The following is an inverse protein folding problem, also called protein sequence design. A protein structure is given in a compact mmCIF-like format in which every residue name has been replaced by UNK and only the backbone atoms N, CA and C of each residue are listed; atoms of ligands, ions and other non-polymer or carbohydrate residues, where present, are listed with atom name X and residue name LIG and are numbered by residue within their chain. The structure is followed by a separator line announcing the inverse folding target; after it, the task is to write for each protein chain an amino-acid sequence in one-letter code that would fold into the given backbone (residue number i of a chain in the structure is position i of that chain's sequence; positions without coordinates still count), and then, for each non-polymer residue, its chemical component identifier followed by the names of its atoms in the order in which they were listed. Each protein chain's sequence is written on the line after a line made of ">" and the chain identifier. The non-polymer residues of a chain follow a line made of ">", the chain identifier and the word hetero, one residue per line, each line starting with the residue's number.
data_IF_811696150730
#
_entry.id   IF_811696150730
#
_cell.length_a   1.000
_cell.length_b   1.000
_cell.length_c   1.000
_cell.angle_alpha   90.00
_cell.angle_beta   90.00
_cell.angle_gamma   90.00
#
_symmetry.space_group_name_H-M   'P 1'
#
loop_
_entity.id
_entity.type
_entity.pdbx_description
1 polymer ?
#
# COMPACT_ATOMS: atom_id res chain seq x y z
N UNK A 1 -8.09 -14.38 24.28
CA UNK A 1 -7.69 -13.31 23.38
C UNK A 1 -8.55 -13.64 21.84
N UNK A 2 -9.93 -13.13 21.99
CA UNK A 2 -10.32 -14.04 20.77
C UNK A 2 -9.20 -13.71 19.63
N UNK A 3 -9.19 -14.39 18.61
CA UNK A 3 -8.85 -14.29 16.96
C UNK A 3 -9.70 -13.49 16.45
N UNK A 4 -9.72 -11.79 15.99
CA UNK A 4 -10.10 -11.00 15.53
C UNK A 4 -10.48 -11.43 14.24
N UNK A 5 -11.00 -11.65 13.70
CA UNK A 5 -11.68 -11.73 12.09
C UNK A 5 -10.05 -11.06 11.54
N UNK A 6 -9.00 -12.08 11.09
CA UNK A 6 -7.94 -11.50 10.77
C UNK A 6 -7.87 -11.73 9.13
N UNK A 7 -8.21 -10.86 8.60
CA UNK A 7 -8.03 -10.01 7.08
C UNK A 7 -6.61 -9.63 7.03
N UNK A 8 -5.58 -10.20 7.33
CA UNK A 8 -4.02 -10.03 7.27
C UNK A 8 -4.17 -10.59 6.05
N UNK A 9 -4.99 -10.93 4.59
CA UNK A 9 -4.00 -11.34 4.04
C UNK A 9 -3.52 -10.62 2.71
N UNK A 10 -2.06 -10.81 2.20
CA UNK A 10 -1.62 -10.33 1.22
C UNK A 10 -1.62 -11.00 0.18
N UNK A 11 -2.16 -11.06 -0.94
CA UNK A 11 -2.17 -11.77 -2.12
C UNK A 11 -0.73 -11.39 -2.38
N UNK A 12 -0.14 -12.58 -2.98
CA UNK A 12 1.50 -11.92 -3.56
C UNK A 12 0.69 -10.75 -4.80
N UNK A 13 1.46 -10.04 -5.00
CA UNK A 13 1.12 -9.21 -6.28
C UNK A 13 2.17 -9.49 -7.08
N UNK A 14 0.92 -10.23 -8.06
CA UNK A 14 1.78 -10.71 -9.26
C UNK A 14 2.08 -9.41 -10.05
N UNK A 15 2.96 -9.47 -10.45
CA UNK A 15 4.05 -8.66 -11.68
C UNK A 15 3.82 -8.87 -12.92
N UNK A 16 2.63 -9.29 -13.66
CA UNK A 16 2.37 -9.77 -14.69
C UNK A 16 3.25 -8.88 -16.08
N UNK A 17 3.04 -7.62 -16.29
CA UNK A 17 3.22 -7.26 -17.35
C UNK A 17 4.40 -5.63 -17.05
N UNK A 18 5.83 -5.33 -18.12
CA UNK A 18 5.79 -4.35 -18.33
C UNK A 18 5.60 -3.28 -17.77
N UNK A 19 5.88 -2.08 -17.03
CA UNK A 19 5.20 -0.50 -16.85
C UNK A 19 5.26 -0.13 -18.03
N UNK A 20 4.34 1.03 -18.81
CA UNK A 20 4.56 1.86 -19.63
C UNK A 20 5.61 3.13 -18.82
N UNK A 21 5.97 3.37 -18.00
CA UNK A 21 7.20 4.25 -17.48
C UNK A 21 8.25 3.59 -16.75
N UNK A 22 9.26 3.84 -17.87
CA UNK A 22 10.54 2.72 -17.64
C UNK A 22 11.70 4.13 -17.22
N UNK A 23 11.32 5.60 -17.26
CA UNK A 23 12.16 6.71 -17.46
C UNK A 23 12.87 6.59 -15.89
N UNK A 24 14.12 5.90 -15.27
CA UNK A 24 15.00 6.67 -14.21
C UNK A 24 15.64 7.52 -14.30
N UNK A 25 16.09 8.35 -13.13
CA UNK A 25 16.68 9.85 -12.75
C UNK A 25 18.54 8.84 -12.92
N UNK A 26 19.01 9.13 -14.35
CA UNK A 26 20.22 9.02 -14.63
C UNK A 26 21.68 9.07 -13.31
N UNK A 27 22.07 7.96 -12.71
CA UNK A 27 23.11 8.20 -11.69
C UNK A 27 24.09 8.71 -12.23
N UNK A 28 24.78 8.62 -13.32
CA UNK A 28 26.01 9.80 -14.06
C UNK A 28 25.82 10.82 -13.99
N UNK A 29 24.23 11.47 -14.28
CA UNK A 29 24.15 12.56 -14.41
C UNK A 29 23.74 13.40 -13.16
N UNK A 30 23.41 12.72 -12.20
CA UNK A 30 23.70 13.19 -10.89
C UNK A 30 25.36 13.36 -10.26
N UNK A 31 25.89 12.49 -10.54
CA UNK A 31 27.46 12.42 -10.18
C UNK A 31 27.81 13.40 -10.72
N UNK A 32 27.45 13.97 -12.45
CA UNK A 32 28.21 14.70 -13.00
C UNK A 32 28.10 16.54 -12.51
N UNK A 33 26.54 16.40 -11.91
CA UNK A 33 25.96 17.55 -11.30
C UNK A 33 26.47 18.22 -10.49
N UNK A 34 26.47 16.95 -9.29
CA UNK A 34 27.40 17.09 -8.12
C UNK A 34 28.57 17.67 -8.11
N UNK A 35 28.71 16.99 -9.19
CA UNK A 35 31.08 17.43 -9.13
C UNK A 35 30.71 18.43 -9.23
N UNK A 36 30.38 19.31 -10.67
CA UNK A 36 30.32 20.42 -11.02
C UNK A 36 29.25 21.80 -10.10
N UNK A 37 28.72 21.29 -9.04
CA UNK A 37 28.47 21.81 -8.14
C UNK A 37 29.38 22.56 -7.21
N UNK A 38 30.19 21.25 -7.00
CA UNK A 38 31.60 21.31 -6.13
C UNK A 38 32.73 22.37 -6.59
N UNK A 39 32.90 21.68 -7.59
CA UNK A 39 34.03 22.56 -8.69
C UNK A 39 33.66 24.33 -8.60
N UNK A 40 32.32 24.35 -9.05
CA UNK A 40 31.74 25.73 -8.67
C UNK A 40 32.40 26.50 -7.08
N UNK A 41 31.59 25.56 -6.04
CA UNK A 41 32.13 26.64 -4.78
C UNK A 41 33.59 26.33 -4.91
N UNK A 42 34.41 25.52 -4.90
CA UNK A 42 35.90 25.40 -4.64
C UNK A 42 36.22 26.86 -5.93
N UNK A 43 35.67 27.15 -6.52
CA UNK A 43 36.24 28.31 -7.81
C UNK A 43 35.72 29.31 -6.89
N UNK A 44 34.63 30.08 -6.52
CA UNK A 44 34.15 30.68 -5.70
C UNK A 44 35.22 31.08 -4.14
N UNK A 45 35.44 29.74 -3.64
CA UNK A 45 36.35 30.10 -2.32
C UNK A 45 37.84 30.67 -3.06
N UNK A 46 38.58 30.03 -4.33
CA UNK A 46 39.69 30.57 -4.52
C UNK A 46 39.46 31.57 -5.05
N UNK A 47 38.51 32.58 -5.92
CA UNK A 47 38.17 33.30 -6.03
C UNK A 47 38.00 34.56 -4.66
N UNK A 48 37.22 34.46 -3.77
CA UNK A 48 37.14 35.19 -2.43
C UNK A 48 38.47 35.16 -2.14
N UNK A 49 39.31 34.12 -1.74
CA UNK A 49 40.65 33.94 -1.19
C UNK A 49 42.00 35.22 -2.14
N UNK A 50 41.59 34.86 -3.21
CA UNK A 50 42.45 36.13 -4.06
C UNK A 50 41.43 36.91 -4.41
N UNK A 51 40.66 37.53 -4.21
CA UNK A 51 40.38 39.25 -3.68
C UNK A 51 40.68 39.60 -2.56
N UNK A 52 40.62 38.83 -1.35
CA UNK A 52 41.20 39.32 -0.36
C UNK A 52 42.58 39.80 0.18
N UNK A 53 43.59 39.31 -1.22
CA UNK A 53 44.84 39.45 -1.02
C UNK A 53 45.60 40.48 -1.32
N UNK A 54 45.69 41.98 -0.65
CA UNK A 54 46.63 43.06 -1.45
C UNK A 54 47.12 42.92 -1.92
N UNK A 55 47.25 44.11 -3.07
CA UNK A 55 47.93 44.26 -4.08
C UNK A 55 49.42 44.64 -3.57
N UNK A 56 50.47 44.51 -3.27
CA UNK A 56 51.73 45.11 -2.75
C UNK A 56 52.49 45.38 -4.05
N UNK A 57 52.85 46.57 -4.34
CA UNK A 57 53.53 47.21 -5.12
C UNK A 57 55.28 47.52 -4.72
N UNK A 58 56.20 47.41 -5.56
CA UNK A 58 57.25 47.14 -5.49
C UNK A 58 58.04 49.00 -5.61
N UNK A 59 59.10 49.25 -4.82
CA UNK A 59 59.32 51.22 -5.02
C UNK A 59 59.38 51.37 -6.20
N UNK A 60 59.67 50.75 -7.35
CA UNK A 60 59.35 51.24 -8.82
C UNK A 60 58.16 51.10 -9.16
N UNK A 61 57.28 50.62 -8.70
CA UNK A 61 55.85 51.04 -9.30
C UNK A 61 55.26 49.55 -9.97
N UNK A 62 55.95 48.25 -10.05
CA UNK A 62 55.77 47.43 -10.48
C UNK A 62 54.78 46.57 -9.74
N UNK A 63 54.09 46.06 -10.08
CA UNK A 63 53.50 44.51 -9.14
C UNK A 63 54.13 43.57 -8.08
N UNK A 64 54.04 43.59 -6.69
CA UNK A 64 54.97 42.59 -6.11
C UNK A 64 55.07 41.28 -6.78
N UNK A 65 55.59 40.39 -6.71
CA UNK A 65 54.88 39.18 -7.28
C UNK A 65 54.88 38.18 -6.20
N UNK A 66 53.90 37.76 -6.23
CA UNK A 66 53.47 36.50 -4.61
C UNK A 66 53.14 35.23 -5.14
N UNK A 67 54.23 34.75 -4.54
CA UNK A 67 54.01 33.02 -4.67
C UNK A 67 52.91 32.45 -4.42
N UNK A 68 52.12 32.71 -3.27
CA UNK A 68 51.07 32.35 -3.12
C UNK A 68 49.27 32.83 -4.02
N UNK A 69 50.21 34.12 -4.58
CA UNK A 69 49.00 34.63 -5.52
C UNK A 69 48.85 34.00 -7.24
N UNK A 70 50.15 33.98 -7.48
CA UNK A 70 50.76 32.35 -8.66
C UNK A 70 49.96 31.40 -8.46
N UNK A 71 50.11 30.74 -6.74
CA UNK A 71 49.66 29.18 -7.17
C UNK A 71 47.69 29.47 -6.83
N UNK A 72 47.35 30.26 -6.64
CA UNK A 72 46.26 30.41 -6.57
C UNK A 72 45.41 30.89 -7.78
N UNK A 73 46.53 31.56 -8.60
CA UNK A 73 45.78 31.91 -10.03
C UNK A 73 46.20 30.41 -10.85
N UNK A 74 46.72 29.41 -11.16
CA UNK A 74 47.13 28.70 -11.41
C UNK A 74 46.01 27.88 -11.01
N UNK A 75 45.67 27.64 -9.52
CA UNK A 75 44.50 26.55 -8.99
C UNK A 75 43.25 26.70 -9.58
N UNK A 76 42.56 28.31 -10.15
CA UNK A 76 41.43 28.88 -10.50
C UNK A 76 41.64 28.64 -12.05
N UNK A 77 42.63 28.53 -12.96
CA UNK A 77 42.74 28.20 -14.20
C UNK A 77 42.58 26.84 -14.14
N UNK A 78 42.80 25.81 -13.38
CA UNK A 78 42.56 24.20 -13.22
C UNK A 78 41.49 24.25 -13.00
N UNK A 79 40.74 24.28 -11.92
CA UNK A 79 39.19 24.89 -11.55
C UNK A 79 38.37 25.10 -12.86
N UNK A 80 38.41 26.16 -13.49
CA UNK A 80 37.74 26.61 -14.44
C UNK A 80 38.05 25.49 -15.71
N UNK A 81 39.46 24.91 -15.94
CA UNK A 81 38.92 24.08 -17.08
C UNK A 81 38.40 22.73 -16.42
N UNK A 82 38.54 22.24 -15.77
CA UNK A 82 37.39 21.07 -14.59
C UNK A 82 36.08 20.97 -14.92
N UNK A 83 36.07 22.54 -14.54
CA UNK A 83 34.41 22.82 -14.22
C UNK A 83 33.68 22.97 -15.86
N UNK A 84 34.78 23.51 -16.92
CA UNK A 84 34.34 23.28 -18.75
C UNK A 84 33.85 22.35 -19.04
N UNK A 85 35.33 21.21 -18.53
CA UNK A 85 34.95 19.74 -19.11
C UNK A 85 33.17 19.44 -18.54
N UNK A 86 33.28 19.09 -17.11
CA UNK A 86 32.37 18.22 -16.27
C UNK A 86 30.97 19.33 -16.42
N UNK A 87 30.86 20.25 -17.57
CA UNK A 87 29.56 20.92 -18.18
C UNK A 87 29.31 20.25 -19.60
N UNK A 88 30.38 20.25 -20.34
CA UNK A 88 30.20 19.35 -21.24
C UNK A 88 29.84 18.01 -21.38
N UNK A 89 30.74 17.12 -20.43
CA UNK A 89 30.04 15.82 -19.98
C UNK A 89 28.21 15.93 -19.69
N UNK A 90 28.23 16.82 -19.09
CA UNK A 90 26.77 16.92 -17.88
C UNK A 90 25.58 17.51 -19.21
N UNK A 91 26.24 18.23 -20.72
CA UNK A 91 25.19 18.42 -21.75
C UNK A 91 25.52 16.92 -22.87
N UNK A 92 26.20 16.15 -22.94
CA UNK A 92 26.01 15.14 -23.41
C UNK A 92 25.19 13.71 -22.48
N UNK A 93 25.28 13.59 -20.89
CA UNK A 93 24.81 13.13 -20.63
C UNK A 93 23.03 13.48 -20.14
N UNK A 94 22.18 12.01 -20.90
CA UNK A 94 20.82 12.39 -20.46
C UNK A 94 20.66 12.52 -19.08
N UNK A 95 19.99 13.39 -18.91
CA UNK A 95 19.36 13.14 -17.48
C UNK A 95 18.32 12.39 -16.94
N UNK A 96 17.43 11.47 -17.75
CA UNK A 96 16.77 10.05 -17.61
C UNK A 96 16.85 9.34 -18.92
N UNK A 97 17.10 8.15 -18.42
CA UNK A 97 17.54 6.77 -19.08
C UNK A 97 16.36 5.75 -19.10
N UNK A 98 16.20 5.43 -20.10
CA UNK A 98 15.22 4.42 -20.71
C UNK A 98 15.53 2.92 -20.10
N UNK A 99 14.90 2.41 -18.64
CA UNK A 99 15.43 0.70 -18.29
C UNK A 99 15.32 -0.25 -19.70
N UNK A 100 13.98 0.33 -19.98
CA UNK A 100 13.80 -0.99 -20.69
C UNK A 100 14.77 -1.14 -22.78
N UNK A 101 15.57 -0.03 -22.99
CA UNK A 101 16.47 -0.02 -23.45
C UNK A 101 17.92 -0.74 -22.85
N UNK A 102 18.15 0.16 -21.83
CA UNK A 102 19.26 -0.28 -20.87
C UNK A 102 19.75 -1.10 -20.11
N UNK A 103 18.85 -1.85 -19.44
CA UNK A 103 19.02 -2.96 -18.87
C UNK A 103 17.06 -3.46 -18.39
N UNK A 104 16.66 -4.75 -19.53
CA UNK A 104 15.40 -5.27 -19.82
C UNK A 104 15.21 -5.83 -18.46
N UNK A 105 15.62 -6.57 -17.91
CA UNK A 105 15.75 -7.46 -16.44
C UNK A 105 15.39 -6.63 -15.41
N UNK A 106 15.81 -5.28 -15.15
CA UNK A 106 15.75 -4.47 -14.27
C UNK A 106 14.25 -3.52 -14.33
N UNK A 107 13.76 -3.44 -15.84
CA UNK A 107 12.46 -2.80 -15.91
C UNK A 107 11.35 -3.02 -15.34
N UNK A 108 10.73 -1.88 -14.49
CA UNK A 108 9.68 -1.54 -13.98
C UNK A 108 8.44 -2.73 -14.21
N UNK A 109 7.85 -3.07 -13.34
CA UNK A 109 6.83 -4.55 -13.79
C UNK A 109 5.26 -3.46 -13.32
N UNK A 110 4.47 -3.94 -14.02
CA UNK A 110 3.11 -3.28 -13.46
C UNK A 110 2.44 -3.92 -12.57
N UNK A 111 2.26 -3.85 -11.07
CA UNK A 111 1.49 -4.38 -9.97
C UNK A 111 -0.01 -4.79 -10.62
N UNK A 112 -0.24 -6.41 -10.47
CA UNK A 112 -1.50 -6.47 -11.19
C UNK A 112 -2.37 -5.88 -9.49
N UNK A 113 -3.40 -4.98 -9.98
CA UNK A 113 -4.04 -4.49 -8.63
C UNK A 113 -5.43 -5.24 -8.45
N UNK A 114 -5.74 -6.17 -9.69
CA UNK A 114 -6.88 -7.08 -9.58
C UNK A 114 -7.05 -7.95 -8.15
N UNK A 115 -6.23 -8.52 -7.86
CA UNK A 115 -6.32 -9.18 -6.71
C UNK A 115 -6.52 -8.27 -5.60
N UNK A 116 -5.87 -7.22 -5.18
CA UNK A 116 -5.89 -6.09 -4.32
C UNK A 116 -7.12 -5.53 -3.97
N UNK A 117 -7.80 -5.28 -5.41
CA UNK A 117 -9.07 -4.53 -5.58
C UNK A 117 -10.21 -5.42 -5.12
N UNK A 118 -9.91 -6.92 -5.52
CA UNK A 118 -10.95 -8.30 -4.95
C UNK A 118 -10.84 -8.36 -3.65
N UNK A 119 -9.77 -8.28 -3.00
CA UNK A 119 -9.33 -8.40 -1.85
C UNK A 119 -9.93 -7.02 -0.72
N UNK A 120 -9.96 -5.90 -1.11
CA UNK A 120 -10.46 -4.78 -0.62
C UNK A 120 -11.90 -4.52 -0.27
N UNK A 121 -12.51 -5.68 -1.85
CA UNK A 121 -13.67 -5.40 -2.00
C UNK A 121 -14.63 -6.52 -1.00
N UNK A 122 -13.79 -7.58 -0.47
CA UNK A 122 -13.98 -8.60 0.10
C UNK A 122 -13.99 -8.00 1.40
N UNK A 123 -12.70 -7.35 1.78
CA UNK A 123 -12.98 -6.71 3.39
C UNK A 123 -14.40 -5.63 3.55
N UNK A 124 -13.89 -5.02 2.52
CA UNK A 124 -15.58 -3.81 2.84
C UNK A 124 -17.19 -4.65 2.74
N UNK A 125 -17.37 -5.54 2.51
CA UNK A 125 -18.08 -6.65 2.07
C UNK A 125 -18.51 -7.16 3.39
N UNK A 126 -17.43 -8.02 4.05
CA UNK A 126 -17.39 -8.27 5.02
C UNK A 126 -17.72 -7.18 6.67
N UNK A 127 -17.28 -5.95 6.10
CA UNK A 127 -17.13 -5.19 7.33
C UNK A 127 -18.12 -4.71 7.35
N UNK A 128 -19.34 -4.18 5.98
CA UNK A 128 -20.46 -3.94 6.05
C UNK A 128 -21.77 -4.90 6.35
N UNK A 129 -21.24 -5.77 6.12
CA UNK A 129 -22.16 -6.79 6.61
C UNK A 129 -22.61 -7.04 8.20
N UNK A 130 -21.09 -7.28 8.80
CA UNK A 130 -21.31 -6.70 10.07
C UNK A 130 -21.57 -5.91 10.72
N UNK A 131 -21.64 -4.46 10.22
CA UNK A 131 -22.24 -3.67 10.77
C UNK A 131 -23.57 -3.56 10.52
N UNK A 132 -24.31 -3.98 9.41
CA UNK A 132 -25.49 -4.38 9.50
C UNK A 132 -26.35 -5.47 10.42
N UNK A 133 -25.34 -6.37 10.50
CA UNK A 133 -25.97 -7.52 11.50
C UNK A 133 -25.93 -6.84 13.27
N UNK A 134 -25.23 -5.75 13.46
CA UNK A 134 -24.95 -4.98 14.95
C UNK A 134 -25.84 -4.56 15.09
N UNK A 135 -26.65 -3.70 13.77
CA UNK A 135 -27.66 -2.60 13.91
C UNK A 135 -29.01 -3.28 13.92
N UNK A 136 -29.34 -4.49 13.28
CA UNK A 136 -30.61 -5.34 13.55
C UNK A 136 -30.38 -6.15 14.61
N UNK A 137 -29.17 -7.00 15.12
CA UNK A 137 -29.09 -7.22 16.78
C UNK A 137 -29.31 -6.56 17.83
N UNK A 138 -29.27 -5.04 17.53
CA UNK A 138 -29.52 -3.77 18.58
C UNK A 138 -30.93 -3.52 19.26
N UNK A 139 -31.22 -4.26 17.95
CA UNK A 139 -33.39 -3.93 18.36
C UNK A 139 -33.85 -5.31 19.43
N UNK A 140 -32.68 -6.38 19.67
CA UNK A 140 -33.45 -7.51 20.25
C UNK A 140 -32.22 -7.45 21.62
N UNK A 141 -30.96 -6.60 21.51
CA UNK A 141 -30.40 -6.88 22.60
C UNK A 141 -29.81 -5.26 22.99
N UNK A 142 -30.53 -4.58 23.98
CA UNK A 142 -30.34 -3.46 24.57
C UNK A 142 -29.24 -3.17 24.79
N UNK A 143 -28.40 -4.04 25.75
CA UNK A 143 -26.94 -3.35 26.61
C UNK A 143 -25.86 -3.85 24.93
N UNK A 144 -25.18 -2.45 25.23
CA UNK A 144 -24.11 -2.44 24.27
C UNK A 144 -22.87 -3.26 23.94
N UNK A 145 -22.78 -3.80 25.76
CA UNK A 145 -21.32 -4.43 25.92
C UNK A 145 -21.62 -5.87 25.48
N UNK A 146 -23.13 -6.62 25.33
CA UNK A 146 -23.10 -7.99 24.93
C UNK A 146 -23.29 -7.71 23.39
N UNK A 147 -23.42 -6.92 22.40
CA UNK A 147 -23.54 -6.68 20.70
C UNK A 147 -22.73 -7.80 20.29
N UNK A 148 -20.99 -6.90 20.67
CA UNK A 148 -20.16 -7.89 19.66
C UNK A 148 -20.06 -9.18 20.33
N UNK A 149 -19.68 -9.68 21.32
CA UNK A 149 -19.55 -10.75 21.76
C UNK A 149 -20.54 -11.76 21.47
N UNK A 150 -22.04 -11.40 21.44
CA UNK A 150 -23.31 -12.30 21.08
C UNK A 150 -23.54 -12.31 19.37
N UNK A 151 -22.87 -11.34 18.75
CA UNK A 151 -22.90 -11.67 17.15
C UNK A 151 -21.59 -12.42 16.86
N UNK A 152 -20.15 -12.27 17.53
CA UNK A 152 -19.71 -13.31 17.38
C UNK A 152 -19.26 -14.58 17.67
N UNK A 153 -20.18 -14.87 19.05
CA UNK A 153 -20.65 -16.17 19.09
C UNK A 153 -21.84 -16.39 18.36
N UNK A 154 -22.50 -16.20 17.36
CA UNK A 154 -23.67 -16.58 16.69
C UNK A 154 -22.91 -16.68 15.38
N UNK A 155 -21.88 -15.79 14.88
CA UNK A 155 -21.14 -16.17 13.36
C UNK A 155 -20.14 -17.23 13.59
N UNK A 156 -19.66 -17.38 14.74
CA UNK A 156 -18.50 -18.17 14.88
C UNK A 156 -19.78 -19.85 15.33
N UNK A 157 -20.79 -20.05 15.88
CA UNK A 157 -21.86 -21.04 16.38
C UNK A 157 -21.13 -22.14 15.20
N UNK A 158 -21.55 -23.78 15.15
CA UNK A 158 -21.48 -24.23 15.00
C UNK A 158 -23.00 -24.68 13.55
N UNK A 159 -23.28 -25.28 12.46
CA UNK A 159 -24.21 -24.98 11.80
C UNK A 159 -24.47 -26.08 11.16
N UNK A 160 -25.95 -26.19 10.50
CA UNK A 160 -25.96 -26.81 9.07
C UNK A 160 -26.42 -26.44 8.09
N UNK A 161 -26.28 -26.65 7.10
CA UNK A 161 -26.37 -26.17 5.90
C UNK A 161 -27.24 -27.10 4.58
N UNK A 162 -28.66 -27.03 4.57
CA UNK A 162 -29.24 -28.12 3.74
C UNK A 162 -29.83 -27.15 2.74
N UNK A 163 -29.57 -27.82 1.06
CA UNK A 163 -30.20 -27.35 -0.34
C UNK A 163 -31.24 -28.13 -0.44
N UNK A 164 -32.22 -27.09 -0.40
CA UNK A 164 -33.98 -28.20 -1.09
C UNK A 164 -34.10 -27.64 -2.63
N UNK A 165 -34.91 -27.77 -3.22
CA UNK A 165 -35.16 -27.59 -4.56
C UNK A 165 -36.01 -26.04 -4.48
N UNK A 166 -36.20 -25.19 -3.18
CA UNK A 166 -36.68 -23.88 -3.35
C UNK A 166 -36.00 -23.30 -2.67
N UNK A 167 -34.93 -23.64 -1.66
CA UNK A 167 -34.20 -23.22 -0.30
C UNK A 167 -33.08 -23.41 0.18
N UNK A 168 -32.24 -22.68 0.47
CA UNK A 168 -30.87 -23.25 1.05
C UNK A 168 -31.28 -22.40 2.77
N UNK A 169 -31.25 -23.42 3.71
CA UNK A 169 -31.55 -23.70 4.67
C UNK A 169 -30.41 -23.55 5.86
N UNK A 170 -29.96 -22.72 6.54
CA UNK A 170 -28.78 -22.41 7.21
C UNK A 170 -29.70 -22.49 9.09
N UNK A 171 -29.03 -23.77 9.61
CA UNK A 171 -29.30 -24.14 10.95
C UNK A 171 -28.31 -23.81 11.89
N UNK A 172 -28.52 -22.80 12.58
CA UNK A 172 -27.60 -22.93 13.45
C UNK A 172 -27.81 -23.46 14.80
N UNK A 173 -26.41 -23.70 15.37
CA UNK A 173 -26.36 -24.15 16.92
C UNK A 173 -26.70 -23.32 17.80
N UNK A 174 -27.92 -24.35 19.24
CA UNK A 174 -28.23 -23.08 19.36
C UNK A 174 -27.25 -22.54 20.53
N UNK A 175 -26.97 -21.12 21.09
CA UNK A 175 -26.89 -20.89 22.39
C UNK A 175 -27.15 -20.90 23.67
N UNK A 176 -25.93 -21.30 24.88
CA UNK A 176 -26.32 -22.00 25.82
C UNK A 176 -27.36 -21.14 26.85
N UNK A 177 -26.80 -19.68 26.61
CA UNK A 177 -27.69 -18.74 27.51
C UNK A 177 -28.55 -18.46 26.97
N UNK A 178 -29.76 -18.76 27.54
CA UNK A 178 -31.09 -18.17 27.31
C UNK A 178 -31.49 -16.93 26.41
N UNK A 179 -31.32 -16.32 27.02
CA UNK A 179 -31.06 -14.46 26.72
C UNK A 179 -30.27 -14.67 24.89
N UNK A 180 -29.39 -15.20 25.07
CA UNK A 180 -28.41 -15.18 23.82
C UNK A 180 -29.29 -16.21 22.40
N UNK A 181 -29.79 -17.24 23.03
CA UNK A 181 -30.48 -18.03 21.98
C UNK A 181 -31.74 -17.25 21.80
N UNK A 182 -32.23 -16.43 22.40
CA UNK A 182 -33.89 -16.23 21.69
C UNK A 182 -32.89 -14.90 21.30
N UNK A 183 -31.88 -13.75 21.11
CA UNK A 183 -31.53 -13.03 20.47
C UNK A 183 -31.62 -13.51 18.96
N UNK A 184 -30.48 -14.65 19.08
CA UNK A 184 -30.28 -15.59 17.96
C UNK A 184 -31.06 -15.94 16.90
N UNK A 185 -32.80 -16.74 18.01
CA UNK A 185 -33.55 -16.85 17.09
C UNK A 185 -34.34 -15.09 16.16
N UNK A 186 -34.38 -14.60 17.11
CA UNK A 186 -34.75 -12.97 16.38
C UNK A 186 -33.73 -12.60 15.14
N UNK A 187 -32.71 -12.62 15.61
CA UNK A 187 -31.80 -12.52 14.05
C UNK A 187 -32.39 -13.09 12.98
N UNK A 188 -32.16 -14.50 13.16
CA UNK A 188 -32.50 -15.09 12.56
C UNK A 188 -34.01 -14.94 11.30
N UNK A 189 -34.81 -14.89 12.09
CA UNK A 189 -36.35 -14.28 11.78
C UNK A 189 -36.24 -12.67 10.62
N UNK A 190 -35.61 -12.34 11.94
CA UNK A 190 -35.01 -11.09 11.00
C UNK A 190 -34.36 -11.00 9.19
N UNK A 191 -33.64 -11.97 9.47
CA UNK A 191 -32.72 -11.92 8.29
C UNK A 191 -33.90 -12.82 7.15
N UNK A 192 -34.49 -13.88 7.72
CA UNK A 192 -35.23 -14.20 6.89
C UNK A 192 -36.79 -13.57 6.11
N UNK A 193 -36.76 -12.28 6.98
CA UNK A 193 -38.17 -11.43 6.83
C UNK A 193 -37.05 -10.67 5.23
N UNK A 194 -35.93 -10.13 5.14
CA UNK A 194 -35.47 -9.57 4.02
C UNK A 194 -35.94 -10.72 2.89
N UNK A 195 -36.24 -11.65 3.08
CA UNK A 195 -36.65 -12.18 1.41
C UNK A 195 -35.71 -12.17 0.54
N UNK A 196 -34.50 -12.37 1.10
CA UNK A 196 -33.18 -13.00 -0.22
C UNK A 196 -33.06 -13.81 -1.03
N UNK A 197 -33.27 -13.85 -1.70
CA UNK A 197 -33.22 -14.89 -2.66
C UNK A 197 -31.76 -14.94 -3.69
N UNK A 198 -31.36 -15.92 -4.19
CA UNK A 198 -29.98 -16.27 -4.83
C UNK A 198 -30.19 -16.01 -6.25
N UNK A 199 -29.02 -16.03 -7.25
CA UNK A 199 -29.51 -15.51 -8.56
C UNK A 199 -30.06 -17.16 -9.34
N UNK A 200 -30.01 -18.29 -8.29
CA UNK A 200 -30.84 -19.43 -8.33
C UNK A 200 -32.39 -19.30 -8.05
N UNK A 201 -32.78 -18.65 -7.94
CA UNK A 201 -34.20 -18.53 -7.10
C UNK A 201 -34.29 -18.95 -5.84
N UNK A 202 -33.87 -19.56 -5.43
CA UNK A 202 -34.08 -20.20 -4.13
C UNK A 202 -33.68 -19.38 -2.87
N UNK A 203 -34.47 -19.48 -1.93
CA UNK A 203 -34.38 -18.13 -0.35
C UNK A 203 -33.42 -18.67 -0.21
N UNK A 204 -32.52 -17.69 1.24
CA UNK A 204 -31.90 -18.38 1.79
C UNK A 204 -32.65 -17.96 3.00
N UNK A 205 -32.93 -18.91 4.00
CA UNK A 205 -33.53 -19.25 4.75
C UNK A 205 -32.88 -19.42 6.35
N UNK A 206 -32.83 -18.77 7.39
CA UNK A 206 -32.13 -19.07 8.44
C UNK A 206 -32.95 -19.48 9.65
N UNK A 207 -32.35 -20.52 10.62
CA UNK A 207 -33.12 -21.13 11.85
C UNK A 207 -32.30 -21.30 12.95
N UNK A 208 -32.54 -21.72 14.27
CA UNK A 208 -32.17 -22.09 15.81
C UNK A 208 -32.44 -23.49 15.44
N UNK A 209 -31.31 -24.41 16.19
CA UNK A 209 -32.16 -25.86 16.54
C UNK A 209 -31.13 -27.09 16.71
N UNK A 210 -30.96 -28.55 17.11
CA UNK A 210 -30.59 -29.33 16.61
C UNK A 210 -30.51 -29.63 15.49
N UNK A 211 -28.96 -30.54 14.95
CA UNK A 211 -29.23 -30.96 13.67
C UNK A 211 -30.33 -31.31 13.05
N UNK A 212 -30.74 -30.57 12.01
CA UNK A 212 -31.59 -31.19 11.29
C UNK A 212 -32.10 -32.58 11.01
N UNK A 213 -33.21 -33.55 11.73
CA UNK A 213 -32.94 -34.75 11.43
C UNK A 213 -33.03 -34.97 9.59
N UNK A 214 -31.70 -36.05 9.96
CA UNK A 214 -31.79 -36.74 8.21
C UNK A 214 -33.62 -37.50 7.91
N UNK A 215 -34.13 -37.13 7.41
CA UNK A 215 -35.23 -37.67 6.68
C UNK A 215 -35.08 -39.07 6.18
N UNK A 216 -35.59 -39.79 7.38
CA UNK A 216 -35.33 -41.35 7.27
C UNK A 216 -36.10 -41.34 6.13
N UNK A 217 -36.14 -42.26 5.34
CA UNK A 217 -37.42 -42.82 4.03
C UNK A 217 -37.85 -43.73 5.04
N UNK A 218 -38.97 -43.59 5.71
CA UNK A 218 -39.98 -43.97 6.25
C UNK A 218 -40.76 -44.85 4.62
N UNK A 219 -40.17 -45.53 4.14
CA UNK A 219 -40.19 -46.47 3.45
C UNK A 219 -40.88 -47.40 4.26
N UNK A 220 -42.49 -47.73 4.18
CA UNK A 220 -43.50 -49.15 4.65
C UNK A 220 -44.71 -48.90 4.03
#
# INVERSE_FOLDING_TARGET
>A
MQDRFDMHYNPVIEASGKSDQQRIANPEYDKLKKKAGELKKKLARCEGKLGRLPLAINKDGSLRKSKKREGLQQELIKLKEQLVTAKGALESCPERIDLSTTSPDEAFKKLSTEGKNLWDLAQSLVWNSRKKLIEILREFLPNPRDLIPVLEAITNCRGWIRSTAEAIEVRLEPLDTPRFKAVQMQLCRALNQMNVRLNNGKRLLYDVGPEPKSVQNDGS
#
